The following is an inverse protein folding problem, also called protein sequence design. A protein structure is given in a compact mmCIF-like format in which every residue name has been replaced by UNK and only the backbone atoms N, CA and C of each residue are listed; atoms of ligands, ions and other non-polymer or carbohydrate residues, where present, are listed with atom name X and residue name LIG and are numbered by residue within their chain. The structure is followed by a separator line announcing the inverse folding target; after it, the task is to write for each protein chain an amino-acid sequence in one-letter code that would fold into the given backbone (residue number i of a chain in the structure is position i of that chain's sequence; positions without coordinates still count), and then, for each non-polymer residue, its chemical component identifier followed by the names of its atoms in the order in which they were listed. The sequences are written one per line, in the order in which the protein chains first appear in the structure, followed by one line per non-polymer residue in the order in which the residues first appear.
data_IF_401089817376
#
_entry.id   IF_401089817376
#
_cell.length_a   1.000
_cell.length_b   1.000
_cell.length_c   1.000
_cell.angle_alpha   90.00
_cell.angle_beta   90.00
_cell.angle_gamma   90.00
#
_symmetry.space_group_name_H-M   'P 1'
#
loop_
_entity.id
_entity.type
_entity.pdbx_description
1 polymer ?
#
# COMPACT_ATOMS: atom_id res chain seq x y z
N UNK A 1 -8.98 -20.36 -18.50
CA UNK A 1 -9.34 -18.88 -19.01
C UNK A 1 -8.32 -17.55 -18.80
N UNK A 2 -8.62 -17.08 -19.59
CA UNK A 2 -7.87 -15.46 -19.58
C UNK A 2 -7.86 -14.57 -18.40
N UNK A 3 -6.88 -14.28 -18.02
CA UNK A 3 -6.27 -13.06 -16.96
C UNK A 3 -7.17 -11.91 -18.00
N UNK A 4 -7.77 -10.40 -16.67
CA UNK A 4 -8.30 -9.21 -17.26
C UNK A 4 -6.83 -8.59 -17.55
N UNK A 5 -6.95 -7.69 -18.73
CA UNK A 5 -6.44 -6.72 -19.64
C UNK A 5 -5.38 -5.86 -18.50
N UNK A 6 -6.71 -5.54 -17.68
CA UNK A 6 -6.34 -4.60 -15.89
C UNK A 6 -5.81 -5.13 -15.06
N UNK A 7 -6.23 -6.38 -15.09
CA UNK A 7 -5.09 -7.23 -13.74
C UNK A 7 -3.48 -7.50 -14.03
N UNK A 8 -3.85 -8.05 -15.39
CA UNK A 8 -2.33 -8.27 -16.06
C UNK A 8 -1.66 -6.84 -15.88
N UNK A 9 -1.93 -5.40 -16.15
CA UNK A 9 -1.53 -4.13 -16.39
C UNK A 9 -1.15 -3.85 -15.11
N UNK A 10 -1.78 -4.12 -13.66
CA UNK A 10 -1.87 -3.79 -12.37
C UNK A 10 -0.36 -4.78 -11.96
N UNK A 11 -0.36 -6.02 -12.47
CA UNK A 11 0.60 -7.21 -12.06
C UNK A 11 2.21 -6.27 -12.81
N UNK A 12 1.93 -5.87 -13.92
CA UNK A 12 3.39 -5.40 -14.64
C UNK A 12 3.51 -3.76 -13.59
N UNK A 13 2.66 -3.24 -13.65
CA UNK A 13 2.85 -1.94 -12.76
C UNK A 13 3.92 -2.35 -11.06
N UNK A 14 3.38 -2.93 -10.31
CA UNK A 14 4.18 -3.83 -9.22
C UNK A 14 5.53 -4.48 -9.52
N UNK A 15 5.19 -4.80 -10.34
CA UNK A 15 6.92 -5.67 -10.77
C UNK A 15 7.74 -4.45 -11.08
N UNK A 16 7.31 -3.66 -11.60
CA UNK A 16 8.55 -2.88 -12.22
C UNK A 16 8.45 -1.43 -11.12
N UNK A 17 7.28 -1.40 -10.23
CA UNK A 17 7.55 -0.45 -9.34
C UNK A 17 8.64 -1.36 -7.96
N UNK A 18 8.35 -2.45 -8.12
CA UNK A 18 9.12 -3.43 -6.87
C UNK A 18 10.93 -3.49 -7.96
N UNK A 19 11.13 -3.73 -8.54
CA UNK A 19 12.12 -3.37 -9.19
C UNK A 19 12.91 -1.94 -9.41
N UNK A 20 12.41 -1.29 -9.20
CA UNK A 20 12.92 0.36 -8.87
C UNK A 20 13.18 0.89 -7.50
N UNK A 21 12.53 -0.31 -6.57
CA UNK A 21 12.45 -0.35 -5.34
C UNK A 21 13.88 -0.86 -4.72
N UNK A 22 14.08 -1.75 -5.39
CA UNK A 22 15.24 -2.92 -5.13
C UNK A 22 16.64 -2.00 -5.87
N UNK A 23 16.63 -1.49 -7.01
CA UNK A 23 17.38 -0.86 -8.13
C UNK A 23 17.84 0.73 -7.29
N UNK A 24 17.16 1.31 -6.41
CA UNK A 24 17.65 2.33 -5.72
C UNK A 24 17.74 1.68 -4.61
N UNK A 25 17.89 0.64 -4.15
CA UNK A 25 18.83 0.32 -2.30
C UNK A 25 17.29 0.62 -1.21
N UNK A 26 16.39 1.11 -1.12
CA UNK A 26 15.23 1.41 -0.65
C UNK A 26 14.22 0.00 0.27
N UNK A 27 14.36 -1.09 -1.04
CA UNK A 27 13.64 -2.43 -0.39
C UNK A 27 14.89 -3.38 0.14
N UNK A 28 14.38 -3.48 1.25
CA UNK A 28 15.09 -4.99 2.20
C UNK A 28 14.92 -6.42 1.46
N UNK A 29 13.60 -6.53 1.34
CA UNK A 29 12.78 -7.63 0.89
C UNK A 29 11.17 -7.14 0.43
N UNK A 30 11.48 -8.29 -0.40
CA UNK A 30 10.27 -8.18 -1.48
C UNK A 30 9.94 -9.80 -1.60
N UNK A 31 7.97 -9.82 -2.05
CA UNK A 31 7.47 -10.65 -2.46
C UNK A 31 6.33 -10.42 -3.41
N UNK A 32 7.00 -10.76 -5.39
CA UNK A 32 6.86 -10.43 -6.45
C UNK A 32 5.36 -10.45 -6.34
N UNK A 33 4.48 -9.80 -7.59
CA UNK A 33 3.12 -10.07 -7.49
C UNK A 33 2.75 -10.88 -8.44
N UNK A 34 1.84 -11.95 -7.89
CA UNK A 34 1.06 -13.19 -8.96
C UNK A 34 -0.16 -12.96 -9.39
N UNK A 35 -0.62 -13.26 -10.35
CA UNK A 35 -2.15 -13.43 -10.81
C UNK A 35 -2.51 -14.63 -10.67
N UNK A 36 -3.88 -14.54 -9.87
CA UNK A 36 -4.27 -16.12 -9.30
C UNK A 36 -5.98 -15.71 -9.55
N UNK A 37 -6.58 -17.00 -10.11
CA UNK A 37 -7.95 -17.11 -10.66
C UNK A 37 -8.28 -17.66 -9.21
N UNK A 38 -9.50 -16.97 -8.60
CA UNK A 38 -10.34 -17.22 -7.42
C UNK A 38 -11.41 -18.08 -7.96
N UNK A 39 -11.68 -17.55 -8.86
CA UNK A 39 -13.51 -17.71 -9.00
C UNK A 39 -14.28 -17.77 -10.52
N UNK A 40 -14.83 -18.24 -11.42
CA UNK A 40 -15.17 -17.85 -12.65
C UNK A 40 -15.36 -15.94 -12.81
N UNK A 41 -14.53 -16.03 -13.84
CA UNK A 41 -14.02 -14.52 -14.17
C UNK A 41 -13.80 -13.85 -12.94
N UNK A 42 -13.19 -14.00 -11.86
CA UNK A 42 -12.61 -13.19 -11.15
C UNK A 42 -10.94 -13.75 -10.91
N UNK A 43 -10.27 -12.39 -11.02
CA UNK A 43 -8.90 -12.97 -10.90
C UNK A 43 -8.43 -11.82 -9.86
N UNK A 44 -7.02 -12.14 -8.80
CA UNK A 44 -6.36 -11.45 -8.26
C UNK A 44 -4.88 -11.35 -8.51
N UNK A 45 -4.86 -10.20 -8.06
CA UNK A 45 -3.18 -9.61 -8.46
C UNK A 45 -2.56 -9.40 -6.84
N UNK A 46 -1.75 -10.44 -6.45
CA UNK A 46 -1.33 -10.68 -5.01
C UNK A 46 -0.35 -10.89 -4.66
N UNK A 47 0.44 -12.18 -3.52
CA UNK A 47 1.61 -12.37 -3.42
C UNK A 47 1.48 -13.43 -2.42
N UNK A 48 3.06 -13.91 -2.42
CA UNK A 48 2.77 -15.37 -1.72
C UNK A 48 2.90 -14.98 -0.07
N UNK A 49 1.74 -15.52 1.02
CA UNK A 49 1.80 -15.12 2.60
C UNK A 49 0.86 -14.27 2.60
N UNK A 50 -0.34 -13.97 0.91
CA UNK A 50 -1.59 -13.05 1.51
C UNK A 50 -2.42 -13.54 2.01
N UNK A 51 -2.35 -14.89 2.28
CA UNK A 51 -3.59 -15.92 3.02
C UNK A 51 -3.12 -15.46 4.25
N UNK A 52 -2.12 -14.94 5.23
CA UNK A 52 -1.88 -14.27 6.87
C UNK A 52 -2.33 -13.46 6.66
N UNK A 53 -2.83 -12.45 5.47
CA UNK A 53 -3.07 -10.96 6.06
C UNK A 53 -4.42 -10.91 6.96
N UNK A 54 -5.38 -12.10 6.91
CA UNK A 54 -6.52 -11.84 7.86
C UNK A 54 -6.50 -12.22 9.10
N UNK A 55 -4.87 -13.36 9.38
CA UNK A 55 -4.71 -13.33 11.04
C UNK A 55 -4.22 -12.40 11.61
N UNK A 56 -3.77 -11.43 11.10
CA UNK A 56 -3.48 -10.30 11.74
C UNK A 56 -4.54 -9.23 12.24
N UNK A 57 -5.90 -9.79 11.83
CA UNK A 57 -6.70 -8.44 11.78
C UNK A 57 -8.23 -8.95 12.98
N UNK A 58 -7.25 -8.94 14.19
CA UNK A 58 -7.90 -9.14 15.63
C UNK A 58 -7.77 -8.04 16.50
N UNK A 59 -8.18 -7.94 17.92
CA UNK A 59 -7.99 -7.01 18.82
C UNK A 59 -6.26 -7.12 19.34
N UNK A 60 -5.67 -7.18 18.45
CA UNK A 60 -3.93 -7.27 18.94
C UNK A 60 -3.83 -6.31 18.89
N UNK A 61 -2.65 -5.98 19.54
CA UNK A 61 -1.01 -4.97 19.54
C UNK A 61 -0.79 -4.48 18.02
N UNK A 62 -0.50 -3.09 18.05
CA UNK A 62 0.08 -2.96 16.64
C UNK A 62 1.55 -3.49 16.25
N UNK A 63 2.37 -3.64 17.33
CA UNK A 63 3.43 -4.88 17.25
C UNK A 63 3.05 -5.86 17.13
N UNK A 64 2.18 -6.42 17.41
CA UNK A 64 1.87 -7.99 16.98
C UNK A 64 1.61 -8.08 16.01
N UNK A 65 0.70 -7.30 15.11
CA UNK A 65 0.58 -7.24 13.98
C UNK A 65 1.39 -7.55 12.94
N UNK A 66 2.30 -6.16 12.81
CA UNK A 66 3.32 -6.20 12.33
C UNK A 66 4.02 -7.23 12.55
N UNK A 67 4.95 -7.68 13.45
CA UNK A 67 5.87 -8.77 13.78
C UNK A 67 5.17 -10.26 12.77
N UNK A 68 4.03 -10.35 13.24
CA UNK A 68 2.95 -11.58 12.31
C UNK A 68 3.13 -11.36 10.54
N UNK A 69 2.93 -10.30 10.40
CA UNK A 69 3.06 -9.85 8.60
C UNK A 69 4.67 -9.98 8.33
N UNK A 70 5.37 -9.46 9.37
CA UNK A 70 6.73 -9.53 8.90
C UNK A 70 7.38 -11.08 8.91
N UNK A 71 6.78 -11.62 10.06
CA UNK A 71 7.52 -13.07 9.84
C UNK A 71 6.73 -14.11 9.18
N UNK A 72 5.34 -13.73 8.73
CA UNK A 72 4.99 -14.74 7.64
C UNK A 72 5.49 -14.24 6.35
N UNK A 73 5.83 -12.92 5.82
CA UNK A 73 6.22 -12.32 4.36
C UNK A 73 5.16 -11.92 3.30
N UNK A 74 3.95 -11.42 4.87
CA UNK A 74 2.57 -11.18 3.93
C UNK A 74 2.85 -9.75 3.73
N UNK A 75 3.72 -9.57 2.73
CA UNK A 75 3.96 -8.18 1.89
C UNK A 75 4.29 -7.82 0.73
N UNK A 76 4.24 -7.37 -0.23
CA UNK A 76 4.72 -6.99 -1.16
C UNK A 76 5.96 -6.31 -1.11
N UNK A 77 6.43 -5.68 -0.41
CA UNK A 77 7.53 -5.16 -0.35
C UNK A 77 7.98 -4.80 1.25
N UNK A 78 9.15 -4.98 1.82
CA UNK A 78 9.69 -4.88 3.32
C UNK A 78 11.25 -3.54 2.78
N UNK A 79 10.35 -2.36 3.42
CA UNK A 79 11.70 -1.14 3.34
C UNK A 79 12.66 -1.12 3.78
N UNK A 80 13.57 -0.63 3.88
CA UNK A 80 14.71 -0.55 4.86
C UNK A 80 14.88 -0.19 6.33
N UNK A 81 13.92 0.67 6.56
CA UNK A 81 13.70 0.77 7.93
C UNK A 81 12.26 -0.02 8.58
N UNK A 82 12.32 -1.15 7.84
CA UNK A 82 11.61 -1.84 8.25
C UNK A 82 10.37 -2.43 7.82
N UNK A 83 9.60 -0.39 7.21
CA UNK A 83 7.87 -0.58 6.81
C UNK A 83 7.97 -1.79 5.68
N UNK A 84 6.47 -2.02 6.26
CA UNK A 84 6.31 -3.23 4.95
C UNK A 84 5.09 -1.97 4.32
N UNK A 85 5.33 -2.52 2.84
CA UNK A 85 4.17 -2.31 1.83
C UNK A 85 3.04 -3.93 1.29
N UNK A 86 1.95 -2.93 1.77
CA UNK A 86 0.98 -4.59 1.10
C UNK A 86 0.24 -4.23 -0.05
N UNK A 87 0.02 -4.89 -1.53
CA UNK A 87 -1.00 -4.00 -2.32
C UNK A 87 -1.61 -5.85 -3.01
N UNK A 88 -2.75 -5.22 -3.14
CA UNK A 88 -3.78 -6.48 -3.49
C UNK A 88 -4.73 -5.63 -3.84
N UNK A 89 -5.19 -6.52 -5.67
CA UNK A 89 -6.15 -6.55 -6.12
C UNK A 89 -7.02 -7.26 -6.32
N UNK A 90 -8.28 -6.87 -6.59
CA UNK A 90 -9.25 -8.56 -7.43
C UNK A 90 -10.20 -7.41 -8.16
N UNK A 91 -10.11 -8.31 -9.45
CA UNK A 91 -10.94 -8.14 -10.46
C UNK A 91 -12.09 -8.89 -10.83
N UNK A 92 -13.65 -8.50 -11.23
CA UNK A 92 -13.97 -9.13 -12.17
C UNK A 92 -14.50 -8.69 -13.46
N UNK A 93 -13.67 -9.90 -14.48
CA UNK A 93 -13.64 -9.26 -15.77
C UNK A 93 -12.66 -7.95 -15.75
N UNK A 94 -12.80 -6.84 -16.68
CA UNK A 94 -12.48 -5.69 -16.88
C UNK A 94 -12.47 -4.77 -15.34
N UNK A 95 -13.52 -5.15 -14.40
CA UNK A 95 -13.51 -4.20 -13.52
C UNK A 95 -12.77 -4.69 -12.27
N UNK A 96 -12.23 -3.75 -11.52
CA UNK A 96 -11.87 -3.45 -10.11
C UNK A 96 -13.09 -3.55 -9.36
N UNK A 97 -12.79 -4.61 -8.21
CA UNK A 97 -13.83 -4.79 -7.43
C UNK A 97 -13.23 -4.55 -6.24
N UNK A 98 -12.63 -4.78 -5.81
CA UNK A 98 -11.65 -4.52 -4.83
C UNK A 98 -10.18 -4.25 -4.46
N UNK A 99 -9.32 -3.17 -4.04
CA UNK A 99 -8.15 -3.56 -3.43
C UNK A 99 -8.17 -3.07 -2.49
N UNK A 100 -6.80 -3.32 -1.57
CA UNK A 100 -6.39 -3.71 -0.28
C UNK A 100 -4.99 -2.86 -0.56
N UNK A 101 -4.84 -1.45 -0.28
CA UNK A 101 -3.14 -1.14 -0.03
C UNK A 101 -2.98 -0.33 1.37
N UNK A 102 -2.26 -0.85 1.81
CA UNK A 102 -1.38 -1.12 3.38
C UNK A 102 -0.03 -0.71 3.42
N UNK A 103 0.22 0.02 4.18
CA UNK A 103 2.02 0.91 4.99
C UNK A 103 1.72 0.61 6.01
N UNK A 104 2.52 -0.10 6.77
CA UNK A 104 3.14 -0.92 7.77
C UNK A 104 4.21 -0.28 8.63
N UNK A 105 3.99 1.05 9.10
CA UNK A 105 5.54 1.23 9.37
C UNK A 105 6.16 0.45 10.58
N UNK A 106 7.64 0.14 10.62
CA UNK A 106 8.51 -0.56 12.54
C UNK A 106 7.87 0.28 13.28
N UNK A 107 7.43 -0.96 14.23
CA UNK A 107 6.94 -0.52 15.93
C UNK A 107 8.68 -0.32 16.00
N UNK A 108 9.10 -0.88 15.76
CA UNK A 108 11.16 -1.00 16.67
C UNK A 108 11.99 -0.04 15.91
N UNK A 109 12.33 0.34 14.92
CA UNK A 109 12.71 1.23 14.12
C UNK A 109 12.61 3.04 13.99
N UNK A 110 13.55 3.28 13.57
CA UNK A 110 13.21 4.93 13.91
C UNK A 110 12.44 5.09 12.61
N UNK A 111 11.87 6.00 11.89
CA UNK A 111 11.65 6.86 10.60
C UNK A 111 12.74 7.13 10.05
N UNK A 112 12.78 6.76 8.32
CA UNK A 112 14.17 6.99 7.51
C UNK A 112 14.30 8.46 7.71
N UNK A 113 13.15 9.29 7.68
CA UNK A 113 13.37 10.62 7.40
C UNK A 113 14.37 11.59 8.82
N UNK A 114 14.26 10.55 9.88
CA UNK A 114 15.00 10.91 11.42
C UNK A 114 16.82 10.62 10.66
N UNK A 115 17.15 9.67 10.51
CA UNK A 115 18.67 9.20 9.82
C UNK A 115 18.48 8.32 8.66
N UNK A 116 18.60 8.82 7.88
CA UNK A 116 18.38 8.59 6.37
C UNK A 116 20.20 7.12 5.83
N UNK A 117 20.81 8.11 6.90
CA UNK A 117 22.20 7.80 6.42
C UNK A 117 22.74 6.19 7.16
N UNK A 118 22.24 5.79 8.25
CA UNK A 118 22.07 5.19 9.11
C UNK A 118 21.82 3.62 8.48
N UNK A 119 20.71 3.79 7.55
CA UNK A 119 20.06 2.64 6.68
C UNK A 119 20.45 2.73 5.31
N UNK A 120 21.51 3.84 4.37
CA UNK A 120 21.78 3.63 3.71
C UNK A 120 23.46 3.28 3.29
N UNK A 121 24.17 3.78 4.57
CA UNK A 121 25.99 3.78 4.93
C UNK A 121 26.25 2.19 5.71
N UNK A 122 25.05 1.08 6.51
CA UNK A 122 25.65 -0.12 7.02
C UNK A 122 26.37 0.37 8.48
N UNK A 123 25.93 1.54 9.02
CA UNK A 123 26.86 1.95 10.62
C UNK A 123 25.93 0.83 11.07
N UNK A 124 26.29 0.14 11.61
CA UNK A 124 25.63 -1.23 12.64
C UNK A 124 25.06 -0.60 13.83
N UNK A 125 24.63 0.13 14.08
CA UNK A 125 23.93 0.73 14.76
C UNK A 125 22.70 1.33 14.88
N UNK A 126 21.13 0.58 14.56
CA UNK A 126 20.22 1.02 14.20
C UNK A 126 19.35 1.11 15.79
N UNK A 127 19.67 0.39 17.08
CA UNK A 127 18.75 0.72 17.32
C UNK A 127 18.49 1.60 18.99
N UNK A 128 17.97 2.87 18.24
CA UNK A 128 16.92 3.66 19.39
C UNK A 128 15.73 4.44 18.98
N UNK A 129 14.37 3.78 19.46
CA UNK A 129 12.91 4.33 18.88
C UNK A 129 13.36 5.58 18.98
N UNK A 130 12.50 6.39 17.96
CA UNK A 130 12.84 8.04 18.67
C UNK A 130 11.25 7.98 19.13
N UNK A 131 11.66 8.37 19.93
CA UNK A 131 9.84 8.43 21.35
C UNK A 131 8.69 9.50 21.04
N UNK A 132 9.00 10.35 19.99
CA UNK A 132 8.49 11.21 19.44
C UNK A 132 7.38 11.10 17.92
N UNK A 133 7.71 9.95 17.51
CA UNK A 133 6.88 9.25 16.72
C UNK A 133 6.00 8.22 17.08
N UNK A 134 4.73 8.18 16.75
CA UNK A 134 3.86 7.14 17.14
C UNK A 134 3.37 5.91 15.61
N UNK A 135 4.51 5.04 15.75
CA UNK A 135 4.44 4.25 14.05
C UNK A 135 2.51 4.00 14.11
N UNK A 136 1.53 4.00 12.90
CA UNK A 136 0.85 3.51 12.82
C UNK A 136 0.21 3.35 11.20
N UNK A 137 -0.53 1.93 11.14
CA UNK A 137 -1.16 1.59 9.75
C UNK A 137 -1.99 2.85 9.01
N UNK A 138 -1.31 2.96 7.54
CA UNK A 138 -2.14 3.41 7.03
C UNK A 138 -2.66 2.82 5.72
N UNK A 139 -3.76 2.66 5.63
CA UNK A 139 -4.83 1.68 4.35
C UNK A 139 -5.55 2.72 3.49
N UNK A 140 -5.74 2.08 1.90
CA UNK A 140 -6.62 2.27 1.05
C UNK A 140 -7.14 1.50 0.95
N UNK A 141 -8.41 1.81 0.97
CA UNK A 141 -9.30 0.05 0.96
C UNK A 141 -10.10 0.32 -0.45
N UNK A 142 -10.47 0.09 -1.14
CA UNK A 142 -11.55 -0.09 -2.32
C UNK A 142 -12.78 -1.49 -2.38
N UNK A 143 -13.57 -1.23 -2.29
CA UNK A 143 -14.56 -2.68 -2.17
C UNK A 143 -15.78 -2.09 -2.71
N UNK A 144 -16.67 -2.35 -4.09
CA UNK A 144 -17.80 -2.31 -4.30
C UNK A 144 -19.07 -2.68 -3.67
N UNK A 145 -18.67 -4.01 -2.99
CA UNK A 145 -19.90 -4.68 -2.09
C UNK A 145 -20.17 -4.54 -0.76
N UNK A 146 -19.15 -3.92 0.02
CA UNK A 146 -19.05 -3.24 1.61
C UNK A 146 -19.77 -1.51 1.16
N UNK A 147 -19.76 -0.80 -0.08
CA UNK A 147 -19.98 0.25 -0.09
C UNK A 147 -21.38 0.82 0.62
N UNK A 148 -21.49 1.93 1.16
CA UNK A 148 -22.62 2.57 1.89
C UNK A 148 -22.28 3.87 1.85
N UNK A 149 -22.80 4.80 1.02
CA UNK A 149 -22.79 6.27 0.89
C UNK A 149 -22.39 6.67 2.35
N UNK A 150 -21.41 7.82 2.44
CA UNK A 150 -20.89 8.15 3.72
C UNK A 150 -20.15 7.28 4.70
N UNK A 151 -21.12 6.23 5.16
CA UNK A 151 -20.61 5.31 6.03
C UNK A 151 -19.62 4.35 6.12
N UNK A 152 -19.30 3.94 4.96
CA UNK A 152 -18.53 2.91 4.13
C UNK A 152 -17.99 3.66 2.53
N UNK A 153 -17.38 4.29 2.91
CA UNK A 153 -17.16 5.05 1.05
C UNK A 153 -16.19 3.92 0.16
N UNK A 154 -16.91 3.99 -0.95
CA UNK A 154 -16.79 2.98 -1.67
C UNK A 154 -14.98 2.34 -2.06
N UNK A 155 -14.05 3.85 -2.08
CA UNK A 155 -12.76 3.95 -1.73
C UNK A 155 -12.68 4.45 -0.18
N UNK A 156 -11.75 4.74 0.37
CA UNK A 156 -11.91 5.46 1.34
C UNK A 156 -9.90 5.09 2.35
N UNK A 157 -9.42 5.95 2.72
CA UNK A 157 -8.54 5.86 3.94
C UNK A 157 -8.75 5.43 5.20
N UNK A 158 -8.36 4.96 5.83
CA UNK A 158 -8.16 4.16 7.09
C UNK A 158 -6.55 4.94 7.81
N UNK A 159 -6.74 5.22 9.13
CA UNK A 159 -5.61 5.69 9.86
C UNK A 159 -5.64 4.81 11.24
N UNK A 160 -4.17 4.03 11.41
CA UNK A 160 -4.32 3.32 12.79
C UNK A 160 -5.29 2.13 12.96
N UNK A 161 -5.72 1.74 12.11
CA UNK A 161 -6.76 0.52 11.78
C UNK A 161 -7.89 0.79 13.09
N UNK A 162 -8.23 2.48 12.72
CA UNK A 162 -9.28 2.56 14.17
C UNK A 162 -10.92 2.39 13.77
N UNK A 163 -11.69 1.88 13.89
CA UNK A 163 -12.76 1.20 13.65
C UNK A 163 -13.97 2.54 13.66
N UNK A 164 -14.11 2.67 12.00
CA UNK A 164 -15.02 3.76 11.85
C UNK A 164 -14.29 5.40 11.10
N UNK A 165 -13.15 5.15 11.35
CA UNK A 165 -12.12 6.21 10.55
C UNK A 165 -11.66 5.20 8.98
N UNK A 166 -12.86 6.11 8.10
CA UNK A 166 -12.69 6.03 6.60
C UNK A 166 -13.55 7.37 5.84
N UNK A 167 -12.43 8.11 5.80
CA UNK A 167 -11.93 9.01 4.64
C UNK A 167 -12.21 8.51 3.63
N UNK A 168 -13.71 9.46 2.76
CA UNK A 168 -13.29 8.90 1.23
C UNK A 168 -12.30 9.57 0.58
N UNK A 169 -12.07 9.10 -0.39
CA UNK A 169 -11.20 8.26 -1.32
C UNK A 169 -11.73 8.83 -2.72
N UNK A 170 -11.41 10.31 -3.53
CA UNK A 170 -12.23 10.15 -4.92
C UNK A 170 -11.98 8.87 -5.69
N UNK A 171 -11.56 8.13 -5.82
CA UNK A 171 -11.34 6.65 -6.70
C UNK A 171 -10.51 5.80 -6.16
N UNK A 172 -10.62 4.95 -6.83
CA UNK A 172 -9.34 3.80 -6.67
C UNK A 172 -8.06 3.97 -6.63
N UNK A 173 -7.11 3.63 -5.93
CA UNK A 173 -5.79 3.75 -6.27
C UNK A 173 -4.92 2.76 -7.18
N UNK A 174 -4.11 3.52 -7.90
CA UNK A 174 -3.33 2.54 -8.60
C UNK A 174 -1.73 2.16 -7.58
N UNK A 175 -0.92 1.02 -8.40
CA UNK A 175 -0.11 0.58 -7.43
C UNK A 175 1.01 1.92 -7.24
N UNK A 176 1.26 2.63 -8.49
CA UNK A 176 2.15 3.70 -8.61
C UNK A 176 1.47 5.12 -7.69
N UNK A 177 0.50 5.42 -7.20
CA UNK A 177 0.01 6.48 -6.45
C UNK A 177 0.03 6.11 -4.98
N UNK A 178 -0.51 4.73 -4.60
CA UNK A 178 -0.45 4.29 -3.31
C UNK A 178 1.70 4.36 -3.22
N UNK A 179 2.59 4.07 -3.81
CA UNK A 179 3.88 3.69 -3.85
C UNK A 179 4.28 5.41 -3.68
N UNK A 180 3.74 6.45 -4.54
CA UNK A 180 4.48 7.57 -4.35
C UNK A 180 3.38 8.28 -3.36
N UNK A 181 2.90 7.99 -2.70
CA UNK A 181 2.62 8.60 -1.48
C UNK A 181 2.96 8.06 -0.55
N UNK A 182 3.66 7.00 -0.23
CA UNK A 182 4.43 6.23 0.89
C UNK A 182 5.63 7.18 0.98
N UNK A 183 5.98 6.79 -0.48
CA UNK A 183 7.76 7.12 -0.91
C UNK A 183 7.73 9.23 -0.12
N UNK A 184 6.94 9.65 -0.94
CA UNK A 184 6.91 11.12 -1.20
C UNK A 184 6.93 11.47 0.29
N UNK A 185 6.07 10.68 1.64
CA UNK A 185 5.71 11.14 3.03
C UNK A 185 6.94 10.47 3.95
N UNK A 186 7.01 9.52 3.49
CA UNK A 186 8.00 8.72 4.83
C UNK A 186 9.39 8.33 4.67
N UNK A 187 9.88 9.14 3.26
CA UNK A 187 11.01 8.71 2.75
C UNK A 187 12.06 9.74 1.32
N UNK A 188 10.97 10.41 1.34
CA UNK A 188 11.81 11.54 0.40
C UNK A 188 12.49 12.33 1.26
N UNK A 189 13.62 12.99 1.21
CA UNK A 189 14.69 14.15 1.95
C UNK A 189 15.01 14.93 0.81
N UNK A 190 15.92 15.73 1.14
CA UNK A 190 16.55 16.91 0.22
C UNK A 190 17.69 16.13 -0.11
N UNK A 191 18.11 15.15 0.36
CA UNK A 191 19.43 14.21 -0.33
C UNK A 191 18.76 13.23 -0.82
N UNK A 192 17.56 12.43 -0.70
CA UNK A 192 17.38 10.82 -1.28
C UNK A 192 15.79 11.34 -1.82
N UNK A 193 16.23 10.91 -3.25
CA UNK A 193 14.96 10.79 -4.02
C UNK A 193 14.36 10.10 -4.86
N UNK A 194 13.67 8.99 -4.13
CA UNK A 194 12.94 7.93 -4.63
C UNK A 194 11.54 7.93 -4.98
N UNK A 195 11.33 9.01 -5.60
CA UNK A 195 10.47 9.17 -6.28
C UNK A 195 10.82 9.51 -8.03
N UNK A 196 11.04 10.57 -8.41
CA UNK A 196 11.26 10.90 -9.40
C UNK A 196 11.35 9.98 -10.67
N UNK A 197 11.87 8.93 -10.88
CA UNK A 197 12.56 7.98 -11.86
C UNK A 197 11.42 6.86 -10.99
N UNK A 198 10.29 6.87 -10.26
CA UNK A 198 9.08 5.88 -10.40
C UNK A 198 8.89 5.71 -12.00
N UNK A 199 8.18 4.47 -11.89
CA UNK A 199 7.69 4.25 -13.45
C UNK A 199 6.35 4.89 -13.99
N UNK A 200 6.23 5.05 -15.00
CA UNK A 200 4.58 5.83 -14.93
C UNK A 200 3.93 4.98 -15.34
N UNK A 201 2.40 5.64 -14.79
CA UNK A 201 1.22 5.03 -14.72
C UNK A 201 0.71 4.20 -16.05
N UNK A 202 0.43 2.89 -15.76
CA UNK A 202 0.32 2.25 -17.19
C UNK A 202 -1.42 1.82 -17.62
N UNK A 203 -2.20 2.78 -16.16
CA UNK A 203 -3.87 3.39 -16.09
C UNK A 203 -4.09 3.48 -14.92
N UNK A 204 -5.54 4.51 -15.47
CA UNK A 204 -5.99 5.19 -14.21
C UNK A 204 -7.66 4.69 -13.67
N UNK A 205 -7.86 4.80 -12.73
CA UNK A 205 -9.31 4.17 -11.96
C UNK A 205 -10.27 5.36 -12.26
N UNK A 206 -11.26 5.11 -12.78
CA UNK A 206 -12.54 5.87 -12.42
C UNK A 206 -13.09 7.00 -10.69
N UNK A 207 -13.10 7.74 -11.06
CA UNK A 207 -14.16 8.62 -9.74
C UNK A 207 -15.29 7.45 -9.00
N UNK A 208 -15.20 7.00 -8.05
CA UNK A 208 -15.85 6.40 -7.29
C UNK A 208 -16.72 7.23 -6.00
N UNK A 209 -16.55 8.03 -5.65
CA UNK A 209 -16.83 8.98 -4.88
C UNK A 209 -18.25 10.06 -5.00
N UNK A 210 -19.35 9.84 -4.46
CA UNK A 210 -20.39 10.22 -4.28
C UNK A 210 -20.50 11.50 -4.40
N UNK A 211 -21.98 12.24 -4.55
CA UNK A 211 -22.18 13.35 -4.78
C UNK A 211 -22.00 13.60 -2.78
N UNK A 212 -22.43 12.82 -2.26
CA UNK A 212 -22.92 13.36 -0.37
C UNK A 212 -20.95 13.30 -0.18
N UNK A 213 -20.13 12.15 -0.42
CA UNK A 213 -18.81 12.10 0.09
C UNK A 213 -18.07 13.53 -0.49
N UNK A 214 -18.40 13.84 -1.31
CA UNK A 214 -17.39 14.99 -1.70
C UNK A 214 -18.08 16.38 -1.12
N UNK A 215 -19.21 15.92 0.05
CA UNK A 215 -19.71 17.24 1.09
C UNK A 215 -18.64 17.01 2.19
N UNK A 216 -17.78 15.97 2.52
CA UNK A 216 -16.84 15.83 3.13
C UNK A 216 -15.54 15.97 3.44
N UNK A 217 -14.82 16.44 4.30
CA UNK A 217 -13.39 16.23 3.87
C UNK A 217 -13.30 15.07 3.63
N UNK A 218 -12.38 14.77 2.05
CA UNK A 218 -12.15 13.68 1.47
C UNK A 218 -10.99 13.88 0.64
N UNK A 219 -9.78 12.72 0.47
CA UNK A 219 -8.67 12.84 -0.27
C UNK A 219 -8.77 12.52 -1.77
N UNK A 220 -8.08 13.52 -2.90
CA UNK A 220 -8.70 13.55 -4.18
C UNK A 220 -7.31 12.75 -5.05
N UNK A 221 -7.42 11.79 -5.58
CA UNK A 221 -6.50 11.19 -6.00
C UNK A 221 -6.58 11.41 -7.72
N UNK A 222 -5.17 11.84 -7.94
CA UNK A 222 -5.00 13.03 -9.73
C UNK A 222 -5.30 11.70 -10.32
N UNK A 223 -6.28 12.56 -11.42
CA UNK A 223 -6.37 12.23 -12.55
C UNK A 223 -5.60 11.12 -13.92
N UNK A 224 -4.17 12.54 -13.45
CA UNK A 224 -2.94 12.23 -14.66
C UNK A 224 -1.81 12.48 -13.61
N UNK A 225 -0.72 11.64 -13.84
CA UNK A 225 0.52 12.12 -13.07
C UNK A 225 1.06 13.42 -14.13
N UNK A 226 1.19 14.81 -13.68
CA UNK A 226 2.23 15.68 -13.44
C UNK A 226 2.90 15.62 -13.90
#
# INVERSE_FOLDING_TARGET
MKPPKKAETIKRDLEGLLTSLIERGIADDQNFPVLRPASNNVWEVTFAGAEHVSIAMGDIDYAAIYKELSEKRSYTAKLIDGGLLQLMYRFEDERLVRHRLAYYPSPELRPFQEDPESYLHDELFLDIVSRHIVPFPLRFDFDETAARDVVHPMCHLTLGDVKGCRIPVSAPLTPRWFVDFVLRNFYLTDRYDFVSKLPNHRLYFNPTITANERRLIHMVVPMEAC
#
